data_IF_246952701758
#
_entry.id   IF_246952701758
#
_cell.length_a   1.000
_cell.length_b   1.000
_cell.length_c   1.000
_cell.angle_alpha   90.00
_cell.angle_beta   90.00
_cell.angle_gamma   90.00
#
_symmetry.space_group_name_H-M   'P 1'
#
loop_
_entity.id
_entity.type
_entity.pdbx_description
1 polymer ?
#
# COMPACT_ATOMS: atom_id res chain seq x y z
N UNK A 1 19.84 -2.56 -4.96
CA UNK A 1 20.46 -1.49 -3.56
C UNK A 1 19.62 -1.58 -2.79
N UNK A 2 19.20 -2.04 -1.39
CA UNK A 2 18.07 -2.15 -0.62
C UNK A 2 17.36 -0.71 0.28
N UNK A 3 16.11 -0.42 -0.80
CA UNK A 3 15.80 0.67 0.01
C UNK A 3 15.32 0.14 1.27
N UNK A 4 15.94 0.87 2.70
CA UNK A 4 15.66 0.87 3.96
C UNK A 4 14.19 1.24 4.04
N UNK A 5 13.44 0.21 4.84
CA UNK A 5 12.18 0.20 4.97
C UNK A 5 11.89 0.68 6.24
N UNK A 6 12.25 2.32 6.46
CA UNK A 6 12.39 2.25 8.17
C UNK A 6 10.70 3.18 7.91
N UNK A 7 10.64 3.09 8.80
CA UNK A 7 8.94 3.71 9.65
C UNK A 7 9.25 5.00 9.99
N UNK A 8 8.52 5.82 9.49
CA UNK A 8 8.80 7.45 9.35
C UNK A 8 7.66 7.81 10.29
N UNK A 9 7.89 8.66 11.24
CA UNK A 9 6.79 9.31 12.58
C UNK A 9 6.75 10.43 12.00
N UNK A 10 5.68 11.12 11.47
CA UNK A 10 4.71 12.44 11.48
C UNK A 10 3.72 12.79 12.18
N UNK A 11 4.36 14.02 13.10
CA UNK A 11 3.79 14.86 13.63
C UNK A 11 2.87 16.35 13.19
N UNK A 12 1.90 15.60 12.25
CA UNK A 12 1.47 16.39 11.35
C UNK A 12 -0.28 15.90 10.84
N UNK A 13 -1.04 17.10 10.82
CA UNK A 13 -2.30 16.11 10.35
C UNK A 13 -2.00 15.61 8.95
N UNK A 14 -2.64 14.63 9.27
CA UNK A 14 -2.12 13.42 8.02
C UNK A 14 -3.10 13.73 6.88
N UNK A 15 -4.50 13.88 6.68
CA UNK A 15 -5.22 14.00 5.36
C UNK A 15 -4.43 15.17 4.60
N UNK A 16 -3.82 16.30 5.19
CA UNK A 16 -3.25 17.22 4.12
C UNK A 16 -1.87 16.47 3.87
N UNK A 17 -1.32 16.01 4.90
CA UNK A 17 0.11 15.35 4.44
C UNK A 17 -0.08 14.04 3.07
N UNK A 18 -1.25 13.71 3.37
CA UNK A 18 -1.79 12.63 2.03
C UNK A 18 -2.01 12.81 0.95
N UNK A 19 -3.03 14.33 0.89
CA UNK A 19 -3.45 15.15 -0.27
C UNK A 19 -2.13 15.29 -1.14
N UNK A 20 -0.92 16.18 -0.36
CA UNK A 20 0.26 16.39 -0.85
C UNK A 20 1.63 15.04 -1.53
N UNK A 21 0.80 13.97 -0.53
CA UNK A 21 2.16 12.83 -1.34
C UNK A 21 1.48 12.10 -2.37
N UNK A 22 0.06 12.48 -2.22
CA UNK A 22 -0.72 11.64 -3.45
C UNK A 22 -0.82 12.80 -4.36
N UNK A 23 -0.73 13.53 -4.10
CA UNK A 23 -0.60 14.01 -5.78
C UNK A 23 0.79 14.82 -6.75
N UNK A 24 1.79 13.76 -6.04
CA UNK A 24 3.26 13.75 -6.33
C UNK A 24 2.94 11.75 -6.91
N UNK A 25 2.60 11.40 -6.24
CA UNK A 25 2.19 9.60 -7.01
C UNK A 25 1.20 9.16 -7.85
N UNK A 26 0.51 10.61 -8.53
CA UNK A 26 -0.76 9.81 -9.24
C UNK A 26 0.08 9.54 -10.42
N UNK A 27 -0.15 7.88 -10.70
CA UNK A 27 -0.42 7.62 -12.24
C UNK A 27 -1.68 6.96 -12.89
N UNK A 28 -1.75 7.20 -14.34
CA UNK A 28 -3.26 6.68 -14.57
C UNK A 28 -2.91 5.20 -14.97
N UNK A 29 -3.56 4.15 -14.37
CA UNK A 29 -3.67 3.15 -14.77
C UNK A 29 -3.93 2.33 -15.95
N UNK A 30 -3.62 3.30 -17.06
CA UNK A 30 -3.77 2.81 -18.23
C UNK A 30 -3.91 1.40 -18.53
N UNK A 31 -4.50 0.29 -19.01
CA UNK A 31 -4.13 -1.00 -19.47
C UNK A 31 -4.10 -2.05 -18.17
N UNK A 32 -4.02 -1.60 -16.84
CA UNK A 32 -4.54 -2.17 -15.68
C UNK A 32 -6.39 -2.95 -15.47
N UNK A 33 -6.34 -4.22 -14.98
CA UNK A 33 -8.00 -4.90 -14.96
C UNK A 33 -7.94 -4.24 -13.70
N UNK A 34 -7.59 -3.58 -13.05
CA UNK A 34 -7.77 -2.45 -11.70
C UNK A 34 -7.96 -1.81 -11.66
N UNK A 35 -8.14 -0.98 -10.36
CA UNK A 35 -8.37 0.55 -9.99
C UNK A 35 -6.97 1.22 -9.09
N UNK A 36 -6.40 0.01 -8.24
CA UNK A 36 -5.46 0.15 -7.42
C UNK A 36 -4.09 0.28 -8.50
N UNK A 37 -3.40 1.38 -8.19
CA UNK A 37 -2.20 1.69 -9.34
C UNK A 37 -0.99 1.35 -8.53
N UNK A 38 -0.83 1.85 -6.89
CA UNK A 38 0.02 2.09 -6.14
C UNK A 38 -0.40 3.18 -5.10
N UNK A 39 0.30 3.63 -4.42
CA UNK A 39 0.10 4.53 -2.75
C UNK A 39 0.09 3.86 -1.95
N UNK A 40 -0.98 4.60 -1.36
CA UNK A 40 -0.35 4.24 0.69
C UNK A 40 -1.69 3.27 1.12
N UNK A 41 -1.12 2.24 1.65
CA UNK A 41 -2.14 1.15 2.19
C UNK A 41 -1.86 0.77 3.55
N UNK A 42 -3.18 0.98 4.66
CA UNK A 42 -2.79 0.54 5.91
C UNK A 42 -3.69 1.15 6.93
N UNK A 43 -3.71 1.92 8.12
CA UNK A 43 -5.05 1.95 8.48
C UNK A 43 -4.93 3.79 9.61
N UNK A 44 -6.41 3.82 9.21
CA UNK A 44 -6.77 4.90 10.29
C UNK A 44 -7.21 4.79 11.48
N UNK A 45 -7.06 4.77 12.54
CA UNK A 45 -7.27 4.17 13.73
C UNK A 45 -8.41 5.52 14.24
N UNK A 46 -8.93 5.31 15.03
CA UNK A 46 -10.24 6.45 15.50
C UNK A 46 -10.47 7.41 15.98
N UNK A 47 -9.24 8.03 16.40
CA UNK A 47 -8.58 9.41 17.00
C UNK A 47 -8.63 9.89 16.12
N UNK A 48 -8.30 9.78 14.76
CA UNK A 48 -7.90 10.54 13.51
C UNK A 48 -9.12 11.38 13.23
N UNK A 49 -10.26 10.81 13.58
CA UNK A 49 -11.61 12.07 13.72
C UNK A 49 -10.97 13.26 14.32
N UNK A 50 -10.28 13.75 14.81
CA UNK A 50 -9.44 15.04 14.93
C UNK A 50 -9.33 15.92 14.09
N UNK A 51 -9.02 15.22 12.51
CA UNK A 51 -8.62 15.82 11.98
C UNK A 51 -9.69 16.10 10.66
N UNK A 52 -10.79 15.51 10.97
CA UNK A 52 -11.68 15.84 10.33
C UNK A 52 -13.30 16.35 10.51
N UNK A 53 -13.30 16.86 12.32
CA UNK A 53 -14.18 17.36 12.87
C UNK A 53 -13.51 18.81 13.32
N UNK A 54 -14.22 19.93 14.11
CA UNK A 54 -14.23 20.71 14.78
C UNK A 54 -14.55 20.06 16.42
N UNK A 55 -13.21 19.62 16.69
CA UNK A 55 -13.16 18.92 18.17
C UNK A 55 -13.76 20.15 19.37
N UNK A 56 -14.27 21.26 19.07
CA UNK A 56 -13.78 22.49 20.30
C UNK A 56 -15.78 21.98 21.07
N UNK A 57 -15.38 21.88 22.31
CA UNK A 57 -16.59 21.32 23.02
C UNK A 57 -16.54 20.09 23.43
N UNK A 58 -16.23 19.16 22.08
CA UNK A 58 -16.39 17.72 22.48
C UNK A 58 -15.65 17.04 23.84
N UNK A 59 -16.96 16.35 24.28
CA UNK A 59 -16.45 15.40 25.95
C UNK A 59 -15.60 14.25 25.80
N UNK A 60 -15.36 13.43 24.57
CA UNK A 60 -14.61 12.56 23.51
C UNK A 60 -13.17 12.73 23.19
N UNK A 61 -12.81 13.49 23.76
CA UNK A 61 -11.05 13.91 23.78
C UNK A 61 -10.20 13.18 24.36
N UNK A 62 -10.38 11.80 23.88
CA UNK A 62 -9.74 10.45 24.30
C UNK A 62 -8.13 10.74 23.52
N UNK A 63 -7.23 10.31 23.67
CA UNK A 63 -6.42 9.92 22.80
C UNK A 63 -5.93 8.35 23.31
N UNK A 64 -5.48 7.52 22.25
CA UNK A 64 -5.27 6.57 22.54
C UNK A 64 -3.94 6.12 22.51
N UNK A 65 -2.97 5.04 23.65
CA UNK A 65 -1.14 5.12 23.77
C UNK A 65 -0.85 4.19 21.94
N UNK A 66 -1.80 4.20 20.81
CA UNK A 66 -1.26 3.18 19.46
C UNK A 66 -1.65 4.27 18.72
N UNK A 67 -1.05 4.24 17.71
CA UNK A 67 -0.60 5.20 15.98
C UNK A 67 -2.21 5.54 15.75
N UNK A 68 -2.00 6.90 15.62
CA UNK A 68 -3.59 7.30 14.43
C UNK A 68 -3.54 7.03 13.16
N UNK A 69 -2.61 6.26 12.73
CA UNK A 69 -2.38 5.61 11.16
C UNK A 69 -0.97 5.13 11.38
N UNK A 70 -1.21 3.82 10.86
CA UNK A 70 0.02 3.41 10.00
C UNK A 70 -0.31 3.39 8.26
N UNK A 71 0.61 4.05 7.39
CA UNK A 71 0.83 3.35 5.99
C UNK A 71 2.06 3.03 5.29
N UNK A 72 1.90 2.19 4.46
CA UNK A 72 3.35 1.86 3.52
C UNK A 72 2.69 2.29 1.99
N UNK A 73 3.54 3.38 2.25
CA UNK A 73 4.01 3.47 0.65
C UNK A 73 3.92 2.21 -0.26
N UNK A 74 3.00 1.80 -0.99
CA UNK A 74 3.14 0.58 -1.78
C UNK A 74 3.85 1.29 -3.57
N UNK A 75 4.97 1.43 -3.38
CA UNK A 75 5.67 1.24 -4.83
C UNK A 75 5.55 0.05 -5.69
N UNK A 76 5.29 -1.29 -5.30
CA UNK A 76 5.70 -2.29 -5.93
C UNK A 76 4.42 -3.32 -5.31
N UNK A 77 3.95 -4.04 -5.64
CA UNK A 77 2.80 -4.77 -5.85
C UNK A 77 2.39 -6.37 -6.37
N UNK A 78 1.24 -7.40 -5.72
CA UNK A 78 1.01 -8.40 -6.97
C UNK A 78 -0.67 -8.05 -6.60
N UNK A 79 -1.03 -8.05 -7.80
CA UNK A 79 -2.99 -7.99 -7.87
C UNK A 79 -2.82 -9.60 -8.38
N UNK A 80 -3.97 -10.18 -7.62
CA UNK A 80 -4.31 -11.39 -7.77
C UNK A 80 -6.06 -11.21 -8.42
N UNK A 81 -6.03 -11.72 -9.89
CA UNK A 81 -7.31 -11.41 -10.25
C UNK A 81 -7.52 -13.14 -10.09
N UNK A 82 -8.96 -13.18 -9.33
CA UNK A 82 -9.18 -14.82 -8.75
C UNK A 82 -10.36 -15.25 -10.15
N UNK A 83 -11.08 -13.98 -10.93
CA UNK A 83 -12.20 -14.42 -12.36
C UNK A 83 -11.30 -15.19 -13.30
N UNK A 84 -10.07 -14.02 -13.81
CA UNK A 84 -9.26 -14.85 -15.08
C UNK A 84 -8.18 -15.68 -14.44
N UNK A 85 -7.98 -15.84 -13.09
CA UNK A 85 -6.76 -16.85 -12.78
C UNK A 85 -5.53 -16.32 -13.32
N UNK A 86 -5.10 -14.77 -13.02
CA UNK A 86 -4.07 -14.55 -13.44
C UNK A 86 -3.46 -13.78 -12.23
N UNK A 87 -1.67 -13.31 -12.40
CA UNK A 87 -1.46 -12.57 -11.36
C UNK A 87 -0.45 -11.36 -12.26
N UNK A 88 -0.44 -10.39 -11.56
CA UNK A 88 0.26 -9.33 -12.08
C UNK A 88 1.16 -8.82 -10.77
N UNK A 89 2.24 -8.60 -11.67
CA UNK A 89 3.44 -7.61 -11.08
C UNK A 89 3.28 -6.41 -11.06
N UNK A 90 3.20 -5.44 -10.00
CA UNK A 90 2.85 -4.10 -11.03
C UNK A 90 3.95 -3.58 -9.47
N UNK A 91 4.32 -2.33 -10.57
CA UNK A 91 5.62 -1.13 -10.02
C UNK A 91 5.21 -0.18 -10.79
N UNK A 92 5.26 0.81 -9.62
CA UNK A 92 4.86 2.24 -10.14
C UNK A 92 6.73 3.05 -9.66
N UNK A 93 6.64 3.42 -11.03
CA UNK A 93 7.92 4.14 -10.90
C UNK A 93 8.12 5.21 -11.64
N UNK A 94 9.34 6.35 -11.25
CA UNK A 94 9.56 7.55 -11.84
C UNK A 94 10.87 7.59 -12.93
N UNK A 95 11.62 8.12 -13.79
CA UNK A 95 12.42 7.44 -14.48
C UNK A 95 13.65 7.46 -13.25
N UNK A 96 13.83 7.42 -12.19
CA UNK A 96 14.98 7.66 -11.43
C UNK A 96 14.57 6.07 -10.71
N UNK A 97 14.35 5.51 -10.77
CA UNK A 97 13.94 3.72 -10.35
C UNK A 97 13.40 3.04 -10.77
N UNK A 98 13.41 3.07 -12.71
CA UNK A 98 12.93 2.61 -14.00
C UNK A 98 14.19 0.77 -13.67
N UNK A 99 15.25 0.97 -13.46
CA UNK A 99 15.99 -0.42 -13.65
C UNK A 99 15.75 -0.85 -12.36
N UNK A 100 15.86 -0.11 -11.26
CA UNK A 100 15.50 -1.17 -10.18
C UNK A 100 13.51 -1.90 -10.19
N UNK A 101 12.92 -0.98 -10.54
CA UNK A 101 11.27 -1.50 -10.74
C UNK A 101 11.64 -2.84 -11.44
N UNK A 102 12.10 -2.69 -12.95
CA UNK A 102 12.07 -3.86 -13.88
C UNK A 102 13.05 -4.98 -13.63
N UNK A 103 14.15 -4.77 -12.64
CA UNK A 103 14.81 -6.37 -11.84
C UNK A 103 13.59 -6.72 -10.74
N UNK A 104 13.09 -5.98 -10.04
CA UNK A 104 12.20 -6.36 -9.11
C UNK A 104 11.12 -7.15 -9.88
N UNK A 105 10.01 -6.57 -10.81
CA UNK A 105 9.33 -7.34 -11.54
C UNK A 105 9.96 -8.63 -12.41
N UNK A 106 11.71 -9.14 -12.91
CA UNK A 106 11.92 -10.05 -13.54
C UNK A 106 12.24 -11.16 -12.64
N UNK A 107 12.28 -10.45 -11.15
CA UNK A 107 12.74 -11.30 -9.84
C UNK A 107 10.82 -11.92 -9.44
N UNK A 108 9.77 -11.13 -9.17
CA UNK A 108 9.04 -11.17 -8.69
C UNK A 108 8.14 -12.66 -9.97
N UNK A 109 8.32 -12.41 -11.53
CA UNK A 109 8.01 -13.19 -12.30
C UNK A 109 8.74 -14.86 -11.72
N UNK A 110 10.29 -14.82 -12.27
CA UNK A 110 11.14 -15.75 -11.72
C UNK A 110 10.61 -16.92 -10.68
N UNK A 111 10.05 -16.30 -9.35
CA UNK A 111 9.75 -16.72 -7.80
C UNK A 111 8.35 -17.15 -8.05
N UNK A 112 7.76 -16.33 -8.88
CA UNK A 112 5.52 -16.93 -8.75
C UNK A 112 5.49 -17.96 -10.18
N UNK A 113 6.79 -18.15 -11.14
CA UNK A 113 6.99 -19.39 -12.08
C UNK A 113 7.36 -20.62 -11.18
N UNK A 114 8.09 -20.30 -10.14
CA UNK A 114 8.84 -21.52 -9.69
C UNK A 114 7.84 -22.40 -8.19
N UNK A 115 6.87 -21.51 -7.71
CA UNK A 115 5.79 -21.90 -6.42
C UNK A 115 5.46 -22.84 -7.32
N UNK A 116 5.52 -24.37 -6.33
CA UNK A 116 4.48 -25.35 -6.66
C UNK A 116 3.67 -25.00 -6.06
N UNK A 117 2.10 -25.30 -6.23
CA UNK A 117 0.61 -25.15 -5.74
C UNK A 117 0.95 -25.68 -4.18
N UNK A 118 0.00 -25.30 -3.29
CA UNK A 118 0.13 -26.43 -2.51
C UNK A 118 -0.43 -27.86 -2.11
N UNK A 119 -0.04 -28.42 -1.95
CA UNK A 119 -0.73 -29.74 -1.78
C UNK A 119 -2.31 -29.37 -1.07
N UNK A 120 -3.53 -29.90 -1.38
CA UNK A 120 -4.57 -29.29 -0.96
C UNK A 120 -4.82 -29.27 0.28
N UNK A 121 -5.32 -29.24 1.22
CA UNK A 121 -5.93 -28.69 2.37
C UNK A 121 -6.62 -30.20 2.74
N UNK A 122 -6.09 -30.73 3.62
CA UNK A 122 -6.55 -31.96 3.95
C UNK A 122 -7.48 -31.56 5.28
N UNK A 123 -9.00 -30.95 4.66
CA UNK A 123 -10.04 -30.84 5.24
C UNK A 123 -10.25 -32.27 5.94
N UNK A 124 -9.97 -32.76 6.98
CA UNK A 124 -10.99 -33.98 7.76
C UNK A 124 -12.58 -33.61 7.94
N UNK A 125 -13.16 -34.38 7.84
CA UNK A 125 -14.93 -34.50 7.86
C UNK A 125 -14.98 -33.96 9.38
#
# INVERSE_FOLDING_TARGET
GGGGGGAVVHRTRLLPFLKERLADARCDGDGLPFSFCGGFVGYLGYEMKQDCVDMRGERNRFESGDEDAMLLFSDRFLAFDHLEGRCYAVALCDDTCEEASRAWLASMHRLLTTISPPSSPSFLP
#
